data_IF_682600250463
#
_entry.id   IF_682600250463
#
_cell.length_a   1.000
_cell.length_b   1.000
_cell.length_c   1.000
_cell.angle_alpha   90.00
_cell.angle_beta   90.00
_cell.angle_gamma   90.00
#
_symmetry.space_group_name_H-M   'P 1'
#
loop_
_entity.id
_entity.type
_entity.pdbx_description
1 polymer ?
#
# COMPACT_ATOMS: atom_id res chain seq x y z
N UNK A 1 -13.14 11.62 4.23
CA UNK A 1 -11.93 11.97 3.16
C UNK A 1 -10.58 12.48 3.69
N UNK A 2 -11.45 13.61 4.64
CA UNK A 2 -9.68 14.28 5.47
C UNK A 2 -8.91 12.92 6.49
N UNK A 3 -9.68 12.48 7.01
CA UNK A 3 -9.55 11.10 8.00
C UNK A 3 -8.19 10.65 7.09
N UNK A 4 -9.20 9.54 5.63
CA UNK A 4 -8.62 8.67 4.85
C UNK A 4 -7.03 9.11 3.99
N UNK A 5 -7.13 10.74 3.95
CA UNK A 5 -6.05 11.10 3.21
C UNK A 5 -4.88 11.37 4.26
N UNK A 6 -4.99 11.81 5.46
CA UNK A 6 -4.11 12.05 6.58
C UNK A 6 -3.68 10.49 7.01
N UNK A 7 -4.31 9.36 6.80
CA UNK A 7 -3.78 8.28 7.40
C UNK A 7 -2.93 7.64 6.46
N UNK A 8 -3.13 8.09 4.97
CA UNK A 8 -1.94 8.10 3.89
C UNK A 8 -0.63 8.47 4.13
N UNK A 9 -1.13 9.92 4.62
CA UNK A 9 0.43 10.57 4.69
C UNK A 9 0.95 10.32 5.90
N UNK A 10 0.36 9.98 7.14
CA UNK A 10 0.93 8.95 8.28
C UNK A 10 1.65 7.42 7.97
N UNK A 11 1.10 7.15 7.14
CA UNK A 11 1.18 5.76 6.79
C UNK A 11 3.03 6.03 5.71
N UNK A 12 2.88 6.86 5.00
CA UNK A 12 4.03 7.42 4.41
C UNK A 12 5.33 7.23 4.91
N UNK A 13 4.95 8.71 6.26
CA UNK A 13 5.88 8.86 7.16
C UNK A 13 6.72 7.81 8.09
N UNK A 14 5.40 6.68 8.20
CA UNK A 14 5.96 5.49 8.81
C UNK A 14 6.53 4.68 8.35
N UNK A 15 6.54 4.34 7.18
CA UNK A 15 7.08 3.70 5.94
C UNK A 15 8.39 4.14 5.64
N UNK A 16 8.70 5.32 5.93
CA UNK A 16 10.20 6.26 5.77
C UNK A 16 11.07 6.14 6.93
N UNK A 17 10.23 6.21 7.96
CA UNK A 17 10.96 6.09 9.36
C UNK A 17 11.35 4.59 9.87
N UNK A 18 10.69 3.45 9.48
CA UNK A 18 11.14 2.16 9.86
C UNK A 18 12.16 1.73 8.53
N UNK A 19 12.00 2.35 7.47
CA UNK A 19 13.30 2.12 6.56
C UNK A 19 14.61 2.39 7.35
N UNK A 20 14.54 4.03 7.55
CA UNK A 20 15.47 4.25 8.26
C UNK A 20 15.88 3.66 9.51
N UNK A 21 15.23 3.24 9.94
CA UNK A 21 15.45 2.37 11.25
C UNK A 21 16.14 0.69 10.47
N UNK A 22 15.86 0.68 10.02
CA UNK A 22 16.34 -0.86 9.37
C UNK A 22 17.83 -0.50 8.76
N UNK A 23 17.94 0.39 7.49
CA UNK A 23 19.30 0.30 7.21
C UNK A 23 20.32 1.19 7.78
N UNK A 24 19.96 2.05 8.55
CA UNK A 24 20.85 3.01 9.26
C UNK A 24 20.86 2.62 10.90
N UNK A 25 19.86 2.00 11.52
CA UNK A 25 20.31 1.43 13.11
C UNK A 25 20.75 0.01 13.09
N UNK A 26 20.25 -0.54 12.12
CA UNK A 26 20.44 -2.18 12.08
C UNK A 26 21.08 -2.66 11.12
N UNK A 27 22.16 -2.20 10.12
CA UNK A 27 22.23 -2.60 8.79
C UNK A 27 22.85 -3.71 8.99
N UNK A 28 24.57 -3.95 9.79
CA UNK A 28 25.04 -5.18 10.31
C UNK A 28 23.79 -5.96 10.38
N UNK A 29 22.95 -6.37 10.24
CA UNK A 29 22.32 -7.75 10.26
C UNK A 29 21.72 -8.39 9.32
N UNK A 30 22.04 -7.42 8.01
CA UNK A 30 21.17 -7.51 7.02
C UNK A 30 22.16 -8.23 6.26
N UNK A 31 23.44 -8.80 5.91
CA UNK A 31 24.20 -9.04 4.88
C UNK A 31 23.72 -10.46 4.38
N UNK A 32 23.37 -11.21 5.79
CA UNK A 32 23.38 -12.69 5.18
C UNK A 32 21.64 -12.96 4.21
N UNK A 33 20.65 -11.97 4.75
CA UNK A 33 19.15 -11.76 4.09
C UNK A 33 19.37 -10.83 2.75
N UNK A 34 20.18 -10.35 2.78
CA UNK A 34 20.15 -9.12 1.66
C UNK A 34 19.28 -9.10 0.29
N UNK A 35 19.68 -10.33 -0.50
CA UNK A 35 18.73 -10.62 -1.44
C UNK A 35 16.99 -10.82 -0.84
N UNK A 36 16.72 -11.09 0.00
CA UNK A 36 15.32 -11.64 0.28
C UNK A 36 14.58 -10.04 0.45
N UNK A 37 15.46 -9.32 1.82
CA UNK A 37 15.26 -7.98 1.97
C UNK A 37 15.40 -7.06 0.07
N UNK A 38 16.32 -6.92 -0.60
CA UNK A 38 16.19 -6.50 -2.07
C UNK A 38 14.63 -7.56 -2.56
N UNK A 39 14.31 -8.26 -2.63
CA UNK A 39 12.81 -8.75 -3.36
C UNK A 39 11.80 -8.16 -2.99
N UNK A 40 12.01 -8.28 -1.61
CA UNK A 40 10.38 -7.78 -1.12
C UNK A 40 10.46 -6.62 -0.77
N UNK A 41 11.95 -5.09 -0.51
CA UNK A 41 11.71 -3.89 -1.16
C UNK A 41 11.05 -3.61 -2.98
N UNK A 42 11.59 -4.54 -4.18
CA UNK A 42 11.88 -4.44 -5.30
C UNK A 42 9.88 -4.54 -5.08
N UNK A 43 8.91 -6.04 -4.22
CA UNK A 43 7.87 -5.64 -4.52
C UNK A 43 6.92 -4.29 -3.59
N UNK A 44 7.33 -3.63 -2.36
CA UNK A 44 6.77 -2.62 -2.02
C UNK A 44 6.74 -1.79 -2.97
N UNK A 45 7.60 -1.81 -3.79
CA UNK A 45 8.13 -0.17 -4.85
C UNK A 45 7.23 -0.62 -6.17
N UNK A 46 6.73 -1.42 -6.04
CA UNK A 46 5.61 -2.30 -7.18
C UNK A 46 4.38 -1.48 -6.45
N UNK A 47 3.99 -2.21 -5.30
CA UNK A 47 3.16 -1.93 -4.47
C UNK A 47 2.85 -0.37 -4.52
N UNK A 48 3.73 0.57 -3.89
CA UNK A 48 3.33 2.08 -4.14
C UNK A 48 3.28 2.59 -5.31
N UNK A 49 3.53 2.16 -6.50
CA UNK A 49 3.48 2.63 -8.13
C UNK A 49 2.16 2.38 -7.95
N UNK A 50 1.47 1.42 -7.60
CA UNK A 50 0.05 0.84 -7.51
C UNK A 50 -0.98 2.23 -6.80
N UNK A 51 -0.26 2.16 -5.33
CA UNK A 51 -0.81 2.93 -4.84
C UNK A 51 -1.07 4.57 -5.26
N UNK A 52 -0.05 4.82 -6.08
CA UNK A 52 0.27 5.92 -7.06
C UNK A 52 -0.93 6.34 -8.34
N UNK A 53 -1.06 4.99 -8.60
CA UNK A 53 -2.21 5.01 -9.95
C UNK A 53 -3.58 5.31 -9.37
N UNK A 54 -3.74 4.50 -7.47
CA UNK A 54 -5.07 4.59 -7.48
C UNK A 54 -5.63 5.84 -6.74
N UNK A 55 -4.47 6.67 -6.20
CA UNK A 55 -4.36 8.56 -5.74
C UNK A 55 -4.55 9.07 -7.23
N UNK A 56 -4.56 8.51 -8.17
CA UNK A 56 -4.79 9.52 -9.34
C UNK A 56 -6.12 9.21 -9.97
N UNK A 57 -6.54 8.13 -9.75
CA UNK A 57 -8.21 7.54 -10.18
C UNK A 57 -9.29 8.35 -9.10
N UNK A 58 -8.79 8.33 -7.96
CA UNK A 58 -9.25 9.14 -6.49
C UNK A 58 -8.89 10.33 -6.63
N UNK A 59 -8.53 11.26 -7.32
CA UNK A 59 -8.54 12.32 -7.51
C UNK A 59 -9.27 12.58 -8.63
N UNK A 60 -8.99 11.82 -9.60
CA UNK A 60 -10.44 12.07 -10.65
C UNK A 60 -11.81 12.08 -10.50
N UNK A 61 -11.99 11.25 -9.52
CA UNK A 61 -12.90 10.80 -9.00
C UNK A 61 -13.65 12.04 -8.38
N UNK A 62 -13.22 12.98 -7.55
CA UNK A 62 -13.07 14.21 -6.86
C UNK A 62 -13.14 15.39 -7.49
N UNK A 63 -13.06 14.96 -8.53
CA UNK A 63 -13.03 16.20 -9.73
C UNK A 63 -13.91 15.77 -10.95
N UNK A 64 -14.49 14.77 -11.16
CA UNK A 64 -15.69 14.11 -12.20
C UNK A 64 -17.14 14.86 -12.31
N UNK A 65 -17.09 15.20 -13.23
CA UNK A 65 -18.71 16.17 -13.58
C UNK A 65 -19.99 15.26 -13.59
N UNK A 66 -19.77 13.94 -13.44
CA UNK A 66 -20.80 12.97 -13.66
C UNK A 66 -20.48 11.61 -12.60
N UNK A 67 -21.86 10.88 -12.75
CA UNK A 67 -21.66 9.73 -12.24
C UNK A 67 -20.88 8.61 -12.57
N UNK A 68 -21.26 8.30 -14.17
CA UNK A 68 -20.65 7.23 -15.16
C UNK A 68 -18.77 7.29 -14.91
N UNK A 69 -18.66 8.32 -15.13
CA UNK A 69 -16.99 8.69 -14.81
C UNK A 69 -16.42 8.26 -13.51
N UNK A 70 -16.88 9.12 -12.19
CA UNK A 70 -17.04 7.98 -10.43
C UNK A 70 -16.89 6.57 -10.47
N UNK A 71 -17.77 6.11 -11.40
CA UNK A 71 -17.87 4.50 -11.14
C UNK A 71 -16.69 3.86 -12.15
N UNK A 72 -16.14 4.38 -13.16
CA UNK A 72 -15.31 4.02 -13.68
C UNK A 72 -13.91 4.12 -13.23
N UNK A 73 -13.46 5.23 -12.35
CA UNK A 73 -12.58 5.64 -11.82
C UNK A 73 -12.28 4.65 -10.49
N UNK A 74 -13.86 4.29 -9.56
CA UNK A 74 -13.94 3.41 -8.52
C UNK A 74 -13.24 1.87 -9.33
N UNK A 75 -13.85 1.21 -10.51
CA UNK A 75 -13.68 0.55 -10.79
C UNK A 75 -12.27 -0.04 -11.13
N UNK A 76 -11.79 1.23 -11.37
CA UNK A 76 -10.25 1.28 -11.92
C UNK A 76 -9.00 1.04 -10.41
N UNK A 77 -9.51 1.63 -9.45
CA UNK A 77 -8.90 1.53 -7.63
C UNK A 77 -9.13 -0.16 -7.78
N UNK A 78 -10.28 -0.49 -7.64
CA UNK A 78 -10.13 -1.67 -7.31
C UNK A 78 -9.53 -2.94 -8.24
N UNK A 79 -9.26 -2.66 -9.33
CA UNK A 79 -8.35 -3.24 -10.36
C UNK A 79 -6.97 -3.30 -9.70
N UNK A 80 -6.49 -2.41 -9.26
CA UNK A 80 -5.19 -1.86 -8.72
C UNK A 80 -5.33 -2.73 -7.16
N UNK A 81 -6.24 -2.47 -6.40
CA UNK A 81 -6.28 -3.15 -4.89
C UNK A 81 -6.33 -4.83 -5.12
N UNK A 82 -7.01 -5.49 -6.12
CA UNK A 82 -6.86 -6.88 -6.06
C UNK A 82 -5.18 -7.13 -6.39
N UNK A 83 -4.55 -6.38 -7.50
CA UNK A 83 -3.17 -7.11 -7.75
C UNK A 83 -2.11 -6.58 -6.56
N UNK A 84 -2.69 -6.02 -5.97
CA UNK A 84 -1.26 -5.18 -4.60
C UNK A 84 -1.80 -6.55 -3.72
N UNK A 85 -3.10 -6.78 -3.30
CA UNK A 85 -3.70 -7.99 -2.41
C UNK A 85 -2.69 -9.41 -3.19
N UNK A 86 -2.27 -9.72 -4.47
CA UNK A 86 -1.71 -10.48 -5.13
C UNK A 86 -0.26 -10.28 -4.47
N UNK A 87 0.27 -9.43 -4.67
CA UNK A 87 1.44 -9.06 -4.09
C UNK A 87 1.83 -8.98 -2.67
N UNK A 88 1.08 -8.97 -2.23
CA UNK A 88 0.98 -9.20 -0.46
C UNK A 88 1.02 -10.41 0.21
N UNK A 89 -0.07 -11.45 -0.29
CA UNK A 89 0.13 -12.59 -0.30
C UNK A 89 1.16 -13.43 -0.66
N UNK A 90 2.05 -13.05 -1.94
CA UNK A 90 3.27 -13.38 -2.30
C UNK A 90 4.17 -12.92 -1.66
N UNK A 91 4.37 -11.68 -1.11
CA UNK A 91 5.52 -11.42 -0.57
C UNK A 91 5.50 -11.96 1.35
N UNK A 92 4.10 -12.24 1.71
CA UNK A 92 3.92 -12.91 3.30
C UNK A 92 4.44 -14.36 2.48
N UNK A 93 4.13 -15.00 2.03
CA UNK A 93 4.90 -16.34 1.38
C UNK A 93 5.98 -16.43 0.87
N UNK A 94 6.55 -15.38 0.36
CA UNK A 94 8.14 -14.87 0.62
C UNK A 94 8.58 -15.42 1.31
N UNK A 95 8.15 -14.46 2.78
CA UNK A 95 8.88 -14.11 3.89
C UNK A 95 9.09 -15.28 4.65
N UNK A 96 7.87 -15.98 4.81
CA UNK A 96 7.70 -17.04 5.78
C UNK A 96 8.46 -18.14 5.23
N UNK A 97 8.62 -18.70 3.53
CA UNK A 97 9.42 -19.87 3.06
C UNK A 97 10.52 -19.34 3.73
N UNK A 98 11.22 -18.22 3.72
CA UNK A 98 12.81 -18.18 4.45
C UNK A 98 12.78 -17.93 5.41
N UNK A 99 11.98 -17.89 6.25
CA UNK A 99 11.81 -17.11 7.48
C UNK A 99 13.02 -17.80 8.71
N UNK A 100 13.76 -19.13 8.19
CA UNK A 100 14.92 -19.99 9.12
C UNK A 100 16.36 -18.87 8.92
N UNK A 101 15.95 -17.86 7.59
CA UNK A 101 17.42 -17.43 6.78
C UNK A 101 17.42 -16.18 7.54
N UNK A 102 16.18 -15.54 8.26
CA UNK A 102 15.76 -14.00 8.32
C UNK A 102 15.93 -13.97 9.84
N UNK A 103 16.55 -13.02 10.09
CA UNK A 103 16.63 -12.46 12.02
C UNK A 103 15.58 -11.51 12.24
N UNK A 104 14.82 -12.46 13.15
CA UNK A 104 13.57 -11.85 13.87
C UNK A 104 13.17 -10.36 13.12
N UNK A 105 14.13 -9.42 13.46
CA UNK A 105 14.11 -8.16 13.66
C UNK A 105 13.39 -8.05 11.99
N UNK A 106 14.35 -8.56 11.33
CA UNK A 106 14.02 -7.98 9.35
C UNK A 106 12.46 -8.91 9.06
N UNK A 107 12.52 -9.97 9.70
CA UNK A 107 11.38 -10.58 9.32
C UNK A 107 9.99 -9.85 9.94
N UNK A 108 10.30 -9.36 11.12
CA UNK A 108 9.34 -8.26 11.68
C UNK A 108 8.96 -7.20 11.09
N UNK A 109 9.83 -6.68 10.28
CA UNK A 109 10.24 -5.21 9.83
C UNK A 109 9.60 -5.61 8.42
N UNK A 110 9.90 -6.90 7.76
CA UNK A 110 9.39 -6.78 5.92
C UNK A 110 7.53 -7.48 6.43
N UNK A 111 7.22 -8.16 7.15
CA UNK A 111 6.21 -8.35 7.51
C UNK A 111 5.29 -6.90 8.00
N UNK A 112 5.99 -6.38 8.75
CA UNK A 112 5.05 -4.96 9.29
C UNK A 112 5.07 -3.92 8.28
N UNK A 113 6.36 -3.64 7.01
CA UNK A 113 6.22 -2.93 6.30
C UNK A 113 4.88 -3.85 4.60
N UNK A 114 4.78 -5.32 4.78
CA UNK A 114 3.88 -5.40 3.74
C UNK A 114 2.59 -5.17 3.99
N UNK A 115 2.03 -5.00 5.16
CA UNK A 115 0.80 -4.14 5.67
C UNK A 115 0.79 -2.55 5.78
N UNK A 116 1.62 -2.66 6.00
CA UNK A 116 1.73 -0.73 5.50
C UNK A 116 1.37 -0.38 4.33
N UNK A 117 2.09 -0.98 3.50
CA UNK A 117 2.26 -1.08 2.10
C UNK A 117 0.78 -0.89 1.16
N UNK A 118 0.22 -1.83 1.77
CA UNK A 118 -1.15 -2.67 1.41
C UNK A 118 -2.15 -1.57 1.78
N UNK A 119 -2.07 -1.24 3.28
CA UNK A 119 -3.21 -0.12 3.66
C UNK A 119 -3.02 0.83 3.25
N UNK A 120 -1.95 1.19 2.89
CA UNK A 120 -2.22 2.57 1.63
C UNK A 120 -3.47 2.64 0.28
N UNK A 121 -3.30 1.44 0.02
CA UNK A 121 -4.29 1.18 -1.24
C UNK A 121 -5.71 0.90 -0.38
N UNK A 122 -5.97 0.45 0.17
CA UNK A 122 -7.12 -0.02 1.09
C UNK A 122 -7.83 1.43 1.49
N UNK A 123 -7.12 2.11 1.82
CA UNK A 123 -7.33 4.05 2.20
C UNK A 123 -7.88 4.51 1.15
N UNK A 124 -7.14 4.39 -0.59
CA UNK A 124 -7.91 5.07 -1.53
C UNK A 124 -9.23 3.98 -1.45
N UNK A 125 -9.39 2.89 -1.69
CA UNK A 125 -10.74 2.52 -2.07
C UNK A 125 -11.56 2.65 -0.97
N UNK A 126 -11.36 2.99 0.73
CA UNK A 126 -12.42 3.36 1.61
C UNK A 126 -12.71 4.80 1.15
N UNK A 127 -11.45 5.34 0.38
CA UNK A 127 -12.07 7.10 0.11
C UNK A 127 -13.04 6.76 -0.93
N UNK A 128 -12.53 6.07 -2.15
CA UNK A 128 -13.69 6.21 -3.16
C UNK A 128 -15.30 5.65 -3.37
N UNK A 129 -14.89 4.43 -1.87
CA UNK A 129 -16.23 3.96 -1.60
C UNK A 129 -17.35 5.15 -1.05
N UNK A 130 -16.82 6.14 -0.24
CA UNK A 130 -17.23 7.11 0.34
C UNK A 130 -17.72 8.13 -0.53
N UNK A 131 -16.48 8.25 -1.47
CA UNK A 131 -17.08 9.27 -2.52
C UNK A 131 -18.73 8.86 -3.42
N UNK A 132 -18.47 7.73 -3.80
CA UNK A 132 -19.97 6.98 -4.14
C UNK A 132 -20.68 7.07 -3.24
N UNK A 133 -20.80 6.92 -2.37
CA UNK A 133 -21.99 7.40 -1.03
C UNK A 133 -22.36 8.77 -0.98
N UNK A 134 -21.28 9.40 -0.97
CA UNK A 134 -22.06 11.21 -0.97
C UNK A 134 -22.47 11.43 -1.67
N UNK A 135 -22.00 10.73 -3.36
CA UNK A 135 -23.05 11.54 -4.32
C UNK A 135 -24.10 10.88 -4.49
N UNK A 136 -24.37 9.12 -4.66
CA UNK A 136 -25.56 8.98 -4.22
C UNK A 136 -26.86 9.75 -3.05
N UNK A 137 -26.02 10.40 -2.22
CA UNK A 137 -26.89 10.86 -1.16
C UNK A 137 -27.22 11.91 -1.54
N UNK A 138 -26.79 12.68 -2.74
CA UNK A 138 -26.85 14.47 -2.81
C UNK A 138 -27.87 14.75 -3.92
N UNK A 139 -27.83 13.28 -5.22
CA UNK A 139 -28.95 13.22 -6.21
C UNK A 139 -29.91 12.00 -6.36
N UNK A 140 -29.93 11.70 -4.86
CA UNK A 140 -31.29 11.30 -3.96
C UNK A 140 -31.88 12.11 -3.36
#
# INVERSE_FOLDING_TARGET
MVEKSDDILDTSYFISREIKRMFLDYGRGMDRCSSIIQKCYSTFISMLEYNKGALKHLNAMLTAENDDKIREERIAIEKLEEKVDELKDDTFDYIYRNADDIPYLVFSHLVDLTHKVDDMLDDCEDAADLIITITRSITS
#
